data_IF_712946685347
#
_entry.id   IF_712946685347
#
_cell.length_a   1.000
_cell.length_b   1.000
_cell.length_c   1.000
_cell.angle_alpha   90.00
_cell.angle_beta   90.00
_cell.angle_gamma   90.00
#
_symmetry.space_group_name_H-M   'P 1'
#
loop_
_entity.id
_entity.type
_entity.pdbx_description
1 polymer ?
#
# COMPACT_ATOMS: atom_id res chain seq x y z
N UNK A 1 -9.87 -12.57 3.48
CA UNK A 1 -10.53 -11.48 3.18
C UNK A 1 -9.42 -10.80 3.86
N UNK A 2 -9.40 -9.26 3.69
CA UNK A 2 -8.69 -8.27 4.32
C UNK A 2 -10.05 -7.77 4.93
N UNK A 3 -9.36 -7.54 6.42
CA UNK A 3 -10.50 -6.84 7.29
C UNK A 3 -10.53 -5.06 7.50
N UNK A 4 -11.23 -4.95 7.72
CA UNK A 4 -11.07 -3.21 8.05
C UNK A 4 -10.91 -2.77 8.96
N UNK A 5 -10.06 -2.28 10.08
CA UNK A 5 -9.93 -2.15 11.49
C UNK A 5 -9.45 -0.47 11.39
N UNK A 6 -9.74 -0.13 12.26
CA UNK A 6 -8.93 1.21 13.11
C UNK A 6 -7.22 1.27 13.02
N UNK A 7 -6.56 2.18 12.17
CA UNK A 7 -5.08 1.80 12.49
C UNK A 7 -4.16 2.50 13.71
N UNK A 8 -3.76 1.77 14.95
CA UNK A 8 -2.86 2.05 15.79
C UNK A 8 -2.37 3.41 15.37
N UNK A 9 -1.93 4.20 16.89
CA UNK A 9 -1.12 4.99 16.90
C UNK A 9 0.07 4.30 16.37
N UNK A 10 0.51 3.25 17.20
CA UNK A 10 1.82 2.82 17.12
C UNK A 10 2.00 1.21 16.35
N UNK A 11 2.74 0.82 15.60
CA UNK A 11 2.70 -0.12 14.69
C UNK A 11 3.10 -1.66 15.27
N UNK A 12 3.80 -0.98 16.47
CA UNK A 12 3.99 -2.19 17.20
C UNK A 12 2.64 -2.92 18.08
N UNK A 13 1.46 -2.34 17.95
CA UNK A 13 0.42 -2.76 18.48
C UNK A 13 -0.43 -3.80 17.60
N UNK A 14 0.28 -3.84 16.12
CA UNK A 14 -0.67 -4.32 15.16
C UNK A 14 -0.10 -6.17 15.64
N UNK A 15 -1.74 -6.79 15.63
CA UNK A 15 -1.50 -7.90 15.99
C UNK A 15 -1.96 -8.92 14.70
N UNK A 16 -1.57 -9.88 14.49
CA UNK A 16 -2.18 -11.08 13.65
C UNK A 16 -3.44 -11.42 13.67
N UNK A 17 -4.26 -11.96 12.56
CA UNK A 17 -5.62 -12.43 12.70
C UNK A 17 -5.32 -13.41 13.20
N UNK A 18 -5.90 -14.35 14.03
CA UNK A 18 -5.48 -16.08 14.50
C UNK A 18 -5.84 -17.37 13.62
N UNK A 19 -7.12 -16.84 12.93
CA UNK A 19 -7.97 -17.59 11.51
C UNK A 19 -7.00 -17.34 10.71
N UNK A 20 -6.51 -16.22 10.13
CA UNK A 20 -5.83 -15.74 8.73
C UNK A 20 -4.30 -16.91 9.40
N UNK A 21 -3.83 -16.49 10.79
CA UNK A 21 -2.11 -17.53 10.27
C UNK A 21 -2.22 -18.95 10.34
N UNK A 22 -3.82 -19.51 11.05
CA UNK A 22 -4.17 -21.00 10.88
C UNK A 22 -4.14 -21.40 9.58
N UNK A 23 -4.69 -20.33 8.64
CA UNK A 23 -5.16 -20.69 7.49
C UNK A 23 -3.54 -20.81 6.50
N UNK A 24 -2.67 -19.74 7.01
CA UNK A 24 -1.65 -19.77 6.03
C UNK A 24 -0.50 -21.10 6.21
N UNK A 25 -0.48 -21.20 7.44
CA UNK A 25 0.18 -22.57 8.08
C UNK A 25 -0.66 -23.78 7.29
N UNK A 26 -2.01 -23.73 7.07
CA UNK A 26 -2.05 -24.82 6.43
C UNK A 26 -2.01 -24.78 5.17
N UNK A 27 -2.28 -23.24 4.48
CA UNK A 27 -1.41 -23.60 3.28
C UNK A 27 -0.04 -24.01 2.94
N UNK A 28 0.56 -23.51 3.81
CA UNK A 28 1.90 -23.55 3.58
C UNK A 28 2.31 -25.29 3.73
N UNK A 29 1.95 -26.11 4.26
CA UNK A 29 1.78 -27.79 4.60
C UNK A 29 1.44 -28.16 3.58
N UNK A 30 0.18 -27.67 2.37
CA UNK A 30 -0.35 -28.35 1.11
C UNK A 30 0.79 -27.69 0.40
N UNK A 31 1.69 -26.82 0.60
CA UNK A 31 2.69 -26.60 -0.83
C UNK A 31 3.27 -26.89 -0.91
N UNK A 32 3.97 -27.04 0.54
CA UNK A 32 5.35 -28.35 0.78
C UNK A 32 5.63 -29.07 2.13
N UNK A 33 5.91 -30.10 2.19
CA UNK A 33 6.35 -30.99 3.19
C UNK A 33 6.94 -30.10 4.30
N UNK A 34 7.79 -29.51 3.90
CA UNK A 34 9.00 -29.24 4.53
C UNK A 34 8.64 -27.90 5.36
N UNK A 35 8.03 -27.10 4.79
CA UNK A 35 7.20 -26.15 5.32
C UNK A 35 6.38 -26.68 6.66
N UNK A 36 5.70 -27.65 6.18
CA UNK A 36 4.82 -28.20 7.56
C UNK A 36 5.10 -28.65 8.79
N UNK A 37 6.55 -28.96 9.16
CA UNK A 37 7.34 -29.76 9.91
C UNK A 37 8.29 -28.68 10.81
N UNK A 38 8.67 -27.33 10.19
CA UNK A 38 9.48 -26.21 10.63
C UNK A 38 8.89 -25.41 12.07
N UNK A 39 9.36 -24.96 13.11
CA UNK A 39 9.20 -24.20 13.88
C UNK A 39 8.87 -22.88 13.28
N UNK A 40 7.52 -22.17 13.67
CA UNK A 40 7.15 -20.69 12.57
C UNK A 40 8.41 -20.05 13.50
N UNK A 41 9.03 -19.20 13.31
CA UNK A 41 9.92 -17.95 14.27
C UNK A 41 9.11 -16.44 14.48
N UNK A 42 7.92 -16.26 13.40
CA UNK A 42 7.62 -15.12 13.89
C UNK A 42 5.99 -15.22 13.04
N UNK A 43 4.99 -14.56 13.56
CA UNK A 43 3.35 -14.32 13.04
C UNK A 43 3.48 -13.19 13.19
N UNK A 44 2.92 -12.09 11.83
CA UNK A 44 3.26 -10.79 11.84
C UNK A 44 1.62 -10.63 10.81
N UNK A 45 1.47 -9.13 11.23
CA UNK A 45 0.47 -8.56 10.00
C UNK A 45 1.08 -7.18 10.15
N UNK A 46 0.22 -6.14 8.87
CA UNK A 46 0.54 -4.83 8.56
C UNK A 46 -0.59 -4.19 7.97
N UNK A 47 -0.85 -2.88 8.02
CA UNK A 47 -1.62 -2.44 6.90
C UNK A 47 -1.37 -2.13 5.46
N UNK A 48 -2.22 -2.70 4.64
CA UNK A 48 -1.87 -2.08 3.26
C UNK A 48 -2.65 -1.20 2.82
N UNK A 49 -2.01 -0.15 2.65
CA UNK A 49 -2.20 0.89 1.63
C UNK A 49 -3.12 0.45 0.55
N UNK A 50 -4.52 0.80 0.62
CA UNK A 50 -5.27 1.07 -0.01
C UNK A 50 -6.26 2.34 -0.49
N UNK A 51 -6.57 2.34 -1.85
CA UNK A 51 -7.42 3.86 -2.60
C UNK A 51 -9.09 3.16 -2.58
N UNK A 52 -10.13 4.01 -2.25
CA UNK A 52 -11.73 3.76 -2.99
C UNK A 52 -11.43 2.90 -3.92
N UNK A 53 -10.74 3.66 -5.09
CA UNK A 53 -10.76 3.07 -6.86
C UNK A 53 -9.73 2.47 -7.05
N UNK A 54 -8.89 1.26 -5.98
CA UNK A 54 -7.83 0.53 -6.46
C UNK A 54 -6.49 1.12 -7.09
N UNK A 55 -6.60 2.44 -6.93
CA UNK A 55 -5.66 3.12 -8.00
C UNK A 55 -4.36 3.79 -7.02
N UNK A 56 -3.25 4.11 -6.97
CA UNK A 56 -2.41 5.06 -6.52
C UNK A 56 -2.71 5.91 -6.35
N UNK A 57 -2.60 6.82 -5.30
CA UNK A 57 -2.21 8.52 -5.51
C UNK A 57 -0.74 8.53 -5.37
N UNK A 58 -0.21 9.52 -6.73
CA UNK A 58 0.85 10.02 -6.57
C UNK A 58 0.43 11.43 -7.11
N UNK A 59 1.31 12.42 -6.63
CA UNK A 59 1.27 13.79 -7.04
C UNK A 59 1.27 14.67 -5.72
N UNK A 60 1.36 16.29 -6.33
CA UNK A 60 1.10 17.05 -5.65
C UNK A 60 -0.35 17.04 -4.88
N UNK A 61 -0.27 17.76 -3.69
CA UNK A 61 -1.52 17.58 -2.86
C UNK A 61 -2.23 19.28 -3.27
N UNK A 62 -3.84 18.79 -4.14
CA UNK A 62 -4.03 20.00 -4.07
C UNK A 62 -4.56 21.28 -3.02
N UNK A 63 -3.80 22.52 -2.93
CA UNK A 63 -4.07 23.31 -2.11
C UNK A 63 -2.86 23.46 -0.99
N UNK A 64 -2.24 22.85 -1.06
CA UNK A 64 -1.17 22.86 -0.11
C UNK A 64 0.25 22.14 -1.04
N UNK A 65 1.06 23.92 -1.45
CA UNK A 65 1.99 23.93 -2.26
C UNK A 65 3.37 23.36 -2.19
N UNK A 66 4.14 22.30 -2.94
CA UNK A 66 5.05 22.02 -2.51
C UNK A 66 4.68 20.64 -1.32
N UNK A 67 3.97 19.88 -1.57
CA UNK A 67 3.41 18.65 -0.96
C UNK A 67 3.02 17.94 -1.54
N UNK A 68 3.80 16.26 -1.37
CA UNK A 68 3.61 15.77 -2.45
C UNK A 68 3.22 14.26 -1.69
N UNK A 69 2.21 13.15 -2.71
CA UNK A 69 1.80 11.83 -1.53
C UNK A 69 2.22 10.97 -2.67
N UNK A 70 2.45 9.84 -2.15
CA UNK A 70 2.39 8.62 -3.23
C UNK A 70 2.40 7.60 -2.61
N UNK A 71 0.90 7.00 -2.61
CA UNK A 71 0.65 5.49 -1.45
C UNK A 71 -0.61 5.05 -2.29
N UNK A 72 -0.91 4.07 -1.47
CA UNK A 72 -2.10 3.62 -2.10
C UNK A 72 -2.00 2.08 -3.02
N UNK A 73 -0.21 2.03 -3.20
CA UNK A 73 -0.03 1.15 -4.14
C UNK A 73 -0.61 -0.40 -4.12
N UNK A 74 -1.24 -0.93 -2.52
CA UNK A 74 -1.48 -1.50 -2.10
C UNK A 74 -0.65 -3.00 -2.22
N UNK A 75 -0.61 -4.75 -2.68
CA UNK A 75 0.26 -5.35 -2.85
C UNK A 75 1.19 -4.64 -3.92
N UNK A 76 1.13 -4.28 -4.60
CA UNK A 76 1.91 -4.10 -6.05
C UNK A 76 3.41 -2.85 -5.62
N UNK A 77 3.11 -2.55 -4.12
CA UNK A 77 3.80 -0.97 -3.73
C UNK A 77 5.19 -1.01 -3.61
N UNK A 78 6.12 -2.85 -3.25
CA UNK A 78 7.55 -3.04 -3.33
C UNK A 78 7.66 -3.43 -4.59
N UNK A 79 6.96 -3.50 -5.81
CA UNK A 79 7.59 -3.88 -7.18
C UNK A 79 7.26 -2.42 -7.86
N UNK A 80 6.79 -1.58 -7.81
CA UNK A 80 6.20 -0.26 -8.50
C UNK A 80 7.02 0.88 -7.69
N UNK A 81 7.62 0.69 -6.83
CA UNK A 81 8.37 1.60 -5.75
C UNK A 81 9.56 2.16 -6.41
N UNK A 82 10.12 1.85 -7.02
CA UNK A 82 11.52 2.39 -8.03
C UNK A 82 10.56 3.28 -9.09
N UNK A 83 9.77 3.00 -9.75
CA UNK A 83 9.42 3.75 -10.74
C UNK A 83 8.63 5.14 -9.84
N UNK A 84 7.42 4.79 -9.04
CA UNK A 84 7.02 5.51 -8.32
C UNK A 84 8.16 6.84 -7.61
N UNK A 85 8.95 6.43 -7.39
CA UNK A 85 9.96 7.18 -6.97
C UNK A 85 10.42 8.05 -7.43
N UNK A 86 10.91 7.59 -8.72
CA UNK A 86 11.48 8.17 -9.79
C UNK A 86 10.62 9.39 -10.57
N UNK A 87 9.69 8.95 -10.65
CA UNK A 87 8.55 9.71 -11.59
C UNK A 87 8.47 11.23 -10.19
N UNK A 88 8.35 10.75 -8.77
CA UNK A 88 7.85 11.70 -7.96
C UNK A 88 8.99 12.47 -7.84
N UNK A 89 10.37 12.31 -8.26
CA UNK A 89 11.14 13.37 -8.03
C UNK A 89 11.89 14.31 -9.33
N UNK A 90 11.18 13.67 -10.53
CA UNK A 90 10.76 14.43 -11.68
C UNK A 90 9.62 15.55 -11.76
N UNK A 91 8.71 14.85 -10.75
CA UNK A 91 7.61 16.18 -10.37
C UNK A 91 7.92 16.72 -9.46
N UNK A 92 9.05 16.74 -8.69
CA UNK A 92 9.37 17.84 -7.99
C UNK A 92 10.03 18.89 -8.15
N UNK A 93 11.32 18.15 -8.80
CA UNK A 93 12.35 19.51 -9.31
C UNK A 93 11.89 20.04 -10.34
N UNK A 94 11.60 19.52 -12.15
CA UNK A 94 10.75 19.71 -13.17
C UNK A 94 9.37 20.15 -13.20
N UNK A 95 8.18 19.44 -12.15
CA UNK A 95 7.15 20.31 -12.43
C UNK A 95 6.41 19.21 -13.21
N UNK A 96 6.74 18.02 -13.54
CA UNK A 96 6.04 17.16 -14.53
C UNK A 96 7.20 15.68 -14.19
N UNK A 97 6.65 14.70 -14.68
CA UNK A 97 7.37 13.38 -14.86
C UNK A 97 6.96 12.91 -16.52
N UNK A 98 8.58 12.32 -16.93
CA UNK A 98 8.58 11.95 -18.26
C UNK A 98 8.97 10.20 -18.12
N UNK A 99 8.95 9.82 -16.92
CA UNK A 99 8.91 8.36 -16.46
C UNK A 99 7.58 7.69 -17.12
N UNK A 100 7.17 8.21 -15.83
CA UNK A 100 5.49 8.21 -15.25
C UNK A 100 4.56 8.74 -16.12
N UNK A 101 3.54 8.96 -16.87
CA UNK A 101 2.58 9.79 -16.85
C UNK A 101 1.46 9.43 -15.67
N UNK A 102 1.61 10.66 -14.71
CA UNK A 102 1.00 10.68 -13.00
C UNK A 102 -0.33 11.59 -13.33
N UNK A 103 -1.05 11.79 -14.87
CA UNK A 103 -1.96 12.31 -14.61
C UNK A 103 -3.31 11.45 -13.79
N UNK A 104 -3.60 10.22 -14.10
CA UNK A 104 -4.42 8.99 -13.61
C UNK A 104 -4.39 8.80 -12.10
N UNK A 105 -3.04 9.12 -11.40
CA UNK A 105 -2.24 8.96 -10.39
C UNK A 105 -2.68 10.21 -9.62
N UNK A 106 -3.28 11.78 -9.72
CA UNK A 106 -3.01 12.73 -9.52
C UNK A 106 -4.27 12.67 -8.00
N UNK A 107 -3.98 13.56 -7.10
CA UNK A 107 -4.60 13.80 -6.12
C UNK A 107 -5.98 14.15 -6.06
N UNK A 108 -6.37 14.91 -7.17
CA UNK A 108 -7.05 16.02 -7.91
C UNK A 108 -8.18 15.20 -7.70
N UNK A 109 -8.12 13.69 -8.47
CA UNK A 109 -9.36 12.72 -8.64
C UNK A 109 -10.03 12.57 -7.35
N UNK A 110 -9.66 12.81 -5.89
CA UNK A 110 -10.66 12.73 -5.04
C UNK A 110 -11.07 13.97 -4.33
N UNK A 111 -10.91 15.18 -5.19
CA UNK A 111 -10.94 16.59 -4.19
C UNK A 111 -12.02 17.17 -5.07
N UNK A 112 -13.57 17.19 -4.84
CA UNK A 112 -15.02 17.64 -5.35
C UNK A 112 -16.14 16.13 -5.30
N UNK A 113 -15.96 15.32 -4.71
CA UNK A 113 -16.55 15.00 -4.60
C UNK A 113 -17.36 14.86 -3.63
N UNK A 114 -18.04 15.94 -3.42
CA UNK A 114 -19.06 16.13 -2.22
C UNK A 114 -19.81 14.88 -2.46
N UNK A 115 -19.97 14.08 -1.25
CA UNK A 115 -21.40 13.26 -0.78
C UNK A 115 -22.24 13.69 -0.67
N UNK A 116 -22.87 13.17 -1.80
CA UNK A 116 -24.91 13.52 -1.75
C UNK A 116 -25.05 12.55 -1.00
#
# INVERSE_FOLDING_TARGET
MSKEENVPDDPEEIRGNEESIAMLKRVAKTVSSHLGEEAVKVEQACFLPCTDDGVPIIGEVPGVKGCYVATGHSCWGILNGPATGASVAELVLDGHSTIVDLKRFSPARFVGRTKG
#
